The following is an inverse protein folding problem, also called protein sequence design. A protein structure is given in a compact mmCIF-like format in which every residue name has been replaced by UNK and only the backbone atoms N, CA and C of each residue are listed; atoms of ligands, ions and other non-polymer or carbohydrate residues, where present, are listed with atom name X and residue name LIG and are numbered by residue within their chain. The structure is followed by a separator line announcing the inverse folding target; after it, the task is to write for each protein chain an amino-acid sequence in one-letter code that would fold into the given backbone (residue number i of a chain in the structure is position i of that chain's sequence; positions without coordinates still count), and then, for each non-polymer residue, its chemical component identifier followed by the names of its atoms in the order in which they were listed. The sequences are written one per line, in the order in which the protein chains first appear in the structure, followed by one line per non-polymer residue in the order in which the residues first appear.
data_IF_524601831403
#
_entry.id   IF_524601831403
#
_cell.length_a   1.000
_cell.length_b   1.000
_cell.length_c   1.000
_cell.angle_alpha   90.00
_cell.angle_beta   90.00
_cell.angle_gamma   90.00
#
_symmetry.space_group_name_H-M   'P 1'
#
loop_
_entity.id
_entity.type
_entity.pdbx_description
1 polymer ?
#
# COMPACT_ATOMS: atom_id res chain seq x y z
N UNK A 1 -14.31 -7.13 -21.94
CA UNK A 1 -14.96 -6.48 -20.64
C UNK A 1 -13.98 -5.36 -20.04
N UNK A 2 -14.42 -4.09 -21.00
CA UNK A 2 -14.13 -2.41 -20.56
C UNK A 2 -14.75 -2.64 -19.02
N UNK A 3 -13.52 -2.68 -17.64
CA UNK A 3 -14.10 -2.05 -16.58
C UNK A 3 -14.34 -0.63 -16.47
N UNK A 4 -15.79 -0.38 -16.20
CA UNK A 4 -16.23 1.09 -16.10
C UNK A 4 -15.19 1.75 -15.10
N UNK A 5 -14.63 3.14 -15.68
CA UNK A 5 -13.76 4.19 -14.70
C UNK A 5 -13.88 4.22 -13.76
N UNK A 6 -14.92 3.96 -12.71
CA UNK A 6 -15.82 4.08 -11.51
C UNK A 6 -15.27 3.24 -10.79
N UNK A 7 -15.14 1.69 -11.44
CA UNK A 7 -14.25 0.63 -10.51
C UNK A 7 -12.57 0.76 -11.00
N UNK A 8 -12.41 1.34 -12.14
CA UNK A 8 -10.77 1.18 -12.20
C UNK A 8 -10.33 2.13 -11.21
N UNK A 9 -11.20 3.53 -10.59
CA UNK A 9 -10.90 4.35 -9.80
C UNK A 9 -10.71 4.14 -7.74
N UNK A 10 -11.79 2.35 -7.79
CA UNK A 10 -11.71 1.80 -7.01
C UNK A 10 -10.78 0.85 -6.69
N UNK A 11 -10.45 0.53 -7.84
CA UNK A 11 -9.35 -0.69 -7.80
C UNK A 11 -7.82 0.38 -7.76
N UNK A 12 -7.01 1.93 -7.95
CA UNK A 12 -6.11 2.23 -8.23
C UNK A 12 -6.04 3.11 -6.81
N UNK A 13 -6.24 2.34 -5.66
CA UNK A 13 -5.76 2.90 -4.35
C UNK A 13 -4.43 2.71 -4.25
N UNK A 14 -3.35 3.54 -5.08
CA UNK A 14 -1.98 3.29 -4.56
C UNK A 14 -2.03 3.97 -2.51
N UNK A 15 -0.59 2.79 -2.94
CA UNK A 15 -0.62 2.62 -1.20
C UNK A 15 0.95 3.19 -1.55
N UNK A 16 1.92 3.98 -0.75
CA UNK A 16 3.08 4.44 -0.54
C UNK A 16 3.84 3.83 0.21
N UNK A 17 5.13 3.47 0.05
CA UNK A 17 5.65 2.33 0.73
C UNK A 17 7.23 3.37 1.58
N UNK A 18 7.09 2.70 2.32
CA UNK A 18 8.80 3.56 3.48
C UNK A 18 9.48 2.29 3.89
N UNK A 19 10.32 3.04 4.05
CA UNK A 19 11.45 2.00 4.94
C UNK A 19 11.03 2.48 6.24
N UNK A 20 10.82 1.65 7.21
CA UNK A 20 10.32 2.05 8.56
C UNK A 20 11.08 2.73 9.36
N UNK A 21 12.65 2.29 9.04
CA UNK A 21 13.98 2.64 10.09
C UNK A 21 13.91 4.57 10.22
N UNK A 22 14.37 4.39 8.15
CA UNK A 22 14.37 6.10 7.93
C UNK A 22 13.64 6.45 7.35
N UNK A 23 12.67 5.52 7.26
CA UNK A 23 11.49 6.84 6.65
C UNK A 23 11.76 7.30 4.58
N UNK A 24 12.65 6.61 4.21
CA UNK A 24 12.92 6.62 2.64
C UNK A 24 12.07 5.76 2.20
N UNK A 25 11.69 6.52 0.62
CA UNK A 25 10.53 6.28 -0.43
C UNK A 25 11.22 4.84 -0.59
N UNK A 26 10.22 3.72 -0.78
CA UNK A 26 10.69 2.51 -1.59
C UNK A 26 9.76 2.79 -2.71
N UNK A 27 8.88 3.17 -2.80
CA UNK A 27 8.26 3.33 -3.86
C UNK A 27 6.14 3.69 -3.80
N UNK A 28 5.48 3.40 -4.72
CA UNK A 28 4.27 3.69 -4.67
C UNK A 28 3.76 2.18 -5.39
N UNK A 29 2.63 1.61 -4.94
CA UNK A 29 1.97 0.10 -5.46
C UNK A 29 0.88 0.58 -4.95
N UNK A 30 0.03 -0.61 -6.04
CA UNK A 30 -1.61 -0.45 -5.88
C UNK A 30 -1.46 -1.87 -4.81
N UNK A 31 -2.54 -1.76 -4.06
CA UNK A 31 -2.89 -3.04 -3.37
C UNK A 31 -2.67 -4.27 -3.44
N UNK A 32 -3.15 -4.91 -4.88
CA UNK A 32 -2.68 -5.85 -5.32
C UNK A 32 -1.04 -6.28 -5.47
N UNK A 33 -0.37 -4.97 -5.74
CA UNK A 33 0.94 -5.54 -6.05
C UNK A 33 1.56 -5.49 -4.64
N UNK A 34 1.17 -4.66 -3.95
CA UNK A 34 1.59 -5.04 -2.23
C UNK A 34 1.81 -6.36 -1.98
N UNK A 35 0.48 -7.04 -2.17
CA UNK A 35 0.33 -8.75 -1.72
C UNK A 35 1.18 -9.42 -2.89
N UNK A 36 1.32 -9.54 -3.81
CA UNK A 36 2.49 -9.71 -4.85
C UNK A 36 4.18 -9.39 -4.35
N UNK A 37 4.42 -8.44 -3.82
CA UNK A 37 5.83 -8.01 -3.79
C UNK A 37 6.08 -8.10 -2.29
N UNK A 38 5.44 -7.77 -1.75
CA UNK A 38 5.47 -7.84 0.01
C UNK A 38 5.26 -9.21 0.67
N UNK A 39 4.58 -10.22 0.03
CA UNK A 39 4.01 -11.59 0.77
C UNK A 39 2.61 -10.75 1.65
N UNK A 40 2.12 -9.48 1.66
CA UNK A 40 1.18 -8.83 2.68
C UNK A 40 -0.30 -9.26 2.23
N UNK A 41 -1.33 -9.87 3.16
CA UNK A 41 -2.74 -10.39 2.93
C UNK A 41 -3.61 -8.93 2.81
N UNK A 42 -4.85 -8.72 2.27
CA UNK A 42 -5.42 -7.47 2.18
C UNK A 42 -5.88 -6.59 3.56
N UNK A 43 -6.30 -7.97 4.25
CA UNK A 43 -6.38 -7.29 5.43
C UNK A 43 -5.28 -6.82 6.61
N UNK A 44 -4.56 -7.40 6.23
CA UNK A 44 -2.99 -7.29 7.06
C UNK A 44 -2.34 -6.12 6.52
N UNK A 45 -2.66 -6.13 5.43
CA UNK A 45 -2.46 -4.35 4.62
C UNK A 45 -3.35 -2.81 4.82
N UNK A 46 -4.33 -3.50 5.37
CA UNK A 46 -5.52 -2.47 5.37
C UNK A 46 -5.58 -2.50 7.42
N UNK A 47 -4.80 -3.79 8.01
CA UNK A 47 -4.96 -2.98 9.61
C UNK A 47 -3.59 -2.47 9.55
N UNK A 48 -2.39 -2.46 8.62
CA UNK A 48 -1.20 -1.79 9.71
C UNK A 48 -1.37 -0.40 9.15
N UNK A 49 -1.87 0.07 7.67
CA UNK A 49 -2.16 1.32 7.25
C UNK A 49 -3.01 1.94 7.89
N UNK A 50 -4.03 0.97 9.15
CA UNK A 50 -5.01 2.18 10.06
C UNK A 50 -4.16 2.08 11.11
N UNK A 51 -3.47 1.03 11.86
CA UNK A 51 -2.39 0.91 13.03
C UNK A 51 -1.30 2.52 12.50
N UNK A 52 -1.10 2.63 11.58
CA UNK A 52 0.26 3.20 11.29
C UNK A 52 1.55 2.74 11.17
N UNK A 53 1.42 1.21 11.37
CA UNK A 53 2.53 0.21 12.10
C UNK A 53 3.60 -0.52 10.92
N UNK A 54 4.62 -0.36 11.10
CA UNK A 54 5.74 -1.25 9.98
C UNK A 54 5.16 -2.65 9.86
N UNK A 55 5.46 -3.70 8.62
CA UNK A 55 5.38 -4.75 8.63
C UNK A 55 6.48 -4.54 7.65
N UNK A 56 7.37 -6.09 8.57
CA UNK A 56 8.54 -6.44 7.91
C UNK A 56 9.49 -5.44 7.65
N UNK A 57 9.86 -4.09 8.70
CA UNK A 57 10.52 -3.02 7.92
C UNK A 57 10.32 -2.34 7.29
N UNK A 58 8.78 -2.42 6.49
CA UNK A 58 7.55 -1.56 5.89
C UNK A 58 6.64 -0.94 6.30
N UNK A 59 6.52 0.33 6.26
CA UNK A 59 5.40 1.31 6.61
C UNK A 59 4.79 1.72 5.54
N UNK A 60 3.32 0.91 5.57
CA UNK A 60 2.33 0.96 4.27
C UNK A 60 1.80 2.66 4.44
N UNK A 61 1.40 3.39 3.44
CA UNK A 61 0.35 4.31 3.97
C UNK A 61 -0.31 4.97 2.84
N UNK A 62 -1.71 5.49 2.96
CA UNK A 62 -2.50 5.72 1.46
C UNK A 62 -2.24 7.58 0.93
N UNK A 63 -1.55 8.28 1.87
CA UNK A 63 -1.39 9.15 2.13
C UNK A 63 0.36 9.33 2.31
N UNK A 64 0.98 10.37 1.14
CA UNK A 64 2.43 10.80 1.15
C UNK A 64 2.90 11.53 2.04
N UNK A 65 3.29 10.83 2.74
CA UNK A 65 4.74 11.44 4.05
C UNK A 65 5.07 12.76 3.78
N UNK A 66 5.68 13.01 2.35
CA UNK A 66 6.66 14.31 2.43
C UNK A 66 6.44 14.34 0.86
#
# INVERSE_FOLDING_TARGET
KKKSAITLSKITKFIYVYNSKDLSHLGTYSTVECSKIFKIGKDTLSKYILLGKPYKNKLFTRTKLH
#
